data_IF_550762339111
#
_entry.id   IF_550762339111
#
_cell.length_a   1.000
_cell.length_b   1.000
_cell.length_c   1.000
_cell.angle_alpha   90.00
_cell.angle_beta   90.00
_cell.angle_gamma   90.00
#
_symmetry.space_group_name_H-M   'P 1'
#
loop_
_entity.id
_entity.type
_entity.pdbx_description
1 polymer ?
#
# COMPACT_ATOMS: atom_id res chain seq x y z
N UNK A 1 -13.15 3.37 8.11
CA UNK A 1 -13.48 4.06 7.30
C UNK A 1 -12.75 5.55 6.44
N UNK A 2 -12.33 6.23 7.21
CA UNK A 2 -11.71 7.11 7.06
C UNK A 2 -9.97 7.26 6.26
N UNK A 3 -9.39 6.13 7.05
CA UNK A 3 -8.24 5.61 6.13
C UNK A 3 -8.42 4.96 4.92
N UNK A 4 -9.75 4.26 4.64
CA UNK A 4 -9.86 3.83 3.43
C UNK A 4 -10.26 5.16 2.51
N UNK A 5 -11.29 6.22 3.00
CA UNK A 5 -12.07 7.53 2.47
C UNK A 5 -10.13 8.13 1.74
N UNK A 6 -9.18 8.19 2.82
CA UNK A 6 -7.90 9.16 2.66
C UNK A 6 -7.23 8.78 1.66
N UNK A 7 -7.34 7.04 1.41
CA UNK A 7 -6.16 6.56 0.81
C UNK A 7 -7.59 6.60 -0.72
N UNK A 8 -8.31 6.53 -1.18
CA UNK A 8 -9.21 6.47 -2.29
C UNK A 8 -8.74 8.04 -2.45
N UNK A 9 -9.41 9.04 -1.88
CA UNK A 9 -8.70 10.32 -2.40
C UNK A 9 -7.20 10.42 -2.78
N UNK A 10 -6.45 10.25 -2.10
CA UNK A 10 -4.74 10.45 -3.10
C UNK A 10 -4.33 9.75 -4.03
N UNK A 11 -4.99 7.96 -4.01
CA UNK A 11 -4.73 7.53 -4.71
C UNK A 11 -5.56 6.98 -6.03
N UNK A 12 -6.73 7.92 -6.06
CA UNK A 12 -7.84 7.65 -6.99
C UNK A 12 -8.08 9.14 -7.57
N UNK A 13 -8.70 10.00 -6.33
CA UNK A 13 -9.49 11.16 -7.10
C UNK A 13 -8.20 12.09 -7.32
N UNK A 14 -6.76 12.17 -6.66
CA UNK A 14 -6.10 13.02 -6.99
C UNK A 14 -4.54 12.41 -7.44
N UNK A 15 -4.90 11.07 -8.24
CA UNK A 15 -4.10 10.43 -9.10
C UNK A 15 -3.55 11.19 -10.37
N UNK A 16 -2.32 11.37 -10.65
CA UNK A 16 -1.71 11.91 -11.68
C UNK A 16 -1.88 10.46 -13.09
N UNK A 17 -2.93 10.90 -13.62
CA UNK A 17 -3.13 9.84 -14.46
C UNK A 17 -2.53 9.63 -15.51
N UNK A 18 -1.68 10.59 -16.37
CA UNK A 18 -0.61 10.68 -16.97
C UNK A 18 0.64 9.56 -16.51
N UNK A 19 0.95 9.52 -15.41
CA UNK A 19 1.97 9.32 -14.46
C UNK A 19 1.22 7.95 -14.05
N UNK A 20 0.22 7.61 -13.91
CA UNK A 20 -0.48 6.22 -13.65
C UNK A 20 -0.21 5.32 -14.93
N UNK A 21 -0.40 6.16 -16.23
CA UNK A 21 -0.61 5.55 -17.35
C UNK A 21 0.71 5.02 -18.23
N UNK A 22 1.34 5.65 -17.79
CA UNK A 22 2.85 5.85 -17.55
C UNK A 22 3.63 4.55 -17.09
N UNK A 23 3.39 4.59 -16.15
CA UNK A 23 3.73 3.20 -14.75
C UNK A 23 2.88 1.75 -15.41
N UNK A 24 1.75 1.95 -15.90
CA UNK A 24 0.84 0.92 -16.28
C UNK A 24 1.86 0.39 -18.15
N UNK A 25 1.91 1.62 -18.47
CA UNK A 25 2.69 0.77 -19.45
C UNK A 25 3.91 0.45 -20.11
N UNK A 26 4.36 0.97 -19.35
CA UNK A 26 6.02 -0.13 -18.34
C UNK A 26 5.91 -1.48 -18.04
N UNK A 27 4.71 -1.39 -17.23
CA UNK A 27 4.45 -3.07 -16.65
C UNK A 27 4.22 -3.85 -18.18
N UNK A 28 2.80 -3.37 -18.71
CA UNK A 28 2.68 -3.72 -19.75
C UNK A 28 3.70 -4.23 -20.60
N UNK A 29 5.00 -3.75 -20.84
CA UNK A 29 5.85 -4.08 -21.84
C UNK A 29 6.54 -5.38 -21.43
N UNK A 30 6.59 -5.38 -20.23
CA UNK A 30 7.39 -6.79 -19.44
C UNK A 30 6.47 -7.92 -19.14
N UNK A 31 5.47 -8.07 -19.07
CA UNK A 31 3.94 -8.97 -19.08
C UNK A 31 2.64 -9.09 -20.02
N UNK A 32 2.65 -9.76 -19.29
CA UNK A 32 1.08 -9.92 -19.97
C UNK A 32 -0.26 -8.89 -19.41
N UNK A 33 0.05 -7.72 -19.28
CA UNK A 33 -0.70 -7.40 -18.65
C UNK A 33 -2.24 -6.91 -19.10
N UNK A 34 -2.03 -7.07 -20.37
CA UNK A 34 -3.64 -7.17 -21.19
C UNK A 34 -4.23 -8.24 -21.09
N UNK A 35 -4.00 -9.75 -20.91
CA UNK A 35 -4.39 -10.49 -20.40
C UNK A 35 -5.09 -11.03 -18.78
N UNK A 36 -4.51 -9.61 -17.99
CA UNK A 36 -5.18 -9.55 -16.82
C UNK A 36 -6.77 -9.44 -16.81
N UNK A 37 -7.13 -10.00 -15.77
CA UNK A 37 -8.61 -9.50 -15.44
C UNK A 37 -8.97 -7.88 -15.07
N UNK A 38 -9.75 -7.52 -15.61
CA UNK A 38 -10.31 -6.17 -15.17
C UNK A 38 -9.95 -5.69 -13.63
N UNK A 39 -10.56 -6.57 -12.83
CA UNK A 39 -10.28 -6.07 -11.63
C UNK A 39 -8.91 -5.99 -10.93
N UNK A 40 -7.95 -7.22 -11.69
CA UNK A 40 -6.50 -7.01 -11.20
C UNK A 40 -5.57 -5.58 -11.82
N UNK A 41 -6.25 -5.24 -13.10
CA UNK A 41 -5.59 -3.77 -14.11
C UNK A 41 -6.08 -2.77 -13.13
N UNK A 42 -7.62 -2.68 -12.37
CA UNK A 42 -7.96 -1.34 -11.70
C UNK A 42 -7.27 -1.65 -10.22
N UNK A 43 -6.87 -2.93 -9.73
CA UNK A 43 -5.74 -3.04 -8.80
C UNK A 43 -4.30 -2.19 -8.91
N UNK A 44 -3.62 -2.88 -10.15
CA UNK A 44 -2.50 -2.41 -10.08
C UNK A 44 -2.73 -0.81 -10.90
N UNK A 45 -3.27 0.08 -11.60
CA UNK A 45 -4.26 1.52 -11.38
C UNK A 45 -3.83 1.72 -10.09
N UNK A 46 -4.58 1.41 -9.55
CA UNK A 46 -4.99 2.63 -8.23
C UNK A 46 -3.30 2.29 -6.90
N UNK A 47 -2.52 1.12 -7.30
CA UNK A 47 -1.48 0.86 -6.41
C UNK A 47 -0.36 2.02 -7.17
N UNK A 48 -0.73 2.13 -8.98
CA UNK A 48 0.03 3.18 -8.83
C UNK A 48 -0.17 4.47 -8.86
N UNK A 49 -1.09 5.01 -8.74
CA UNK A 49 -1.82 6.31 -8.40
C UNK A 49 -1.43 6.67 -6.80
N UNK A 50 -1.35 4.99 -5.93
CA UNK A 50 -0.92 5.54 -4.73
C UNK A 50 0.39 5.35 -4.06
N UNK A 51 0.88 5.42 -5.03
CA UNK A 51 2.67 5.29 -4.47
C UNK A 51 3.70 3.86 -5.48
N UNK A 52 3.95 4.25 -6.85
CA UNK A 52 4.68 3.97 -7.24
C UNK A 52 4.33 1.90 -7.30
N UNK A 53 3.10 1.34 -7.10
CA UNK A 53 2.71 0.30 -7.05
C UNK A 53 3.12 -0.68 -6.07
N UNK A 54 3.75 0.08 -4.90
CA UNK A 54 3.37 -1.04 -3.36
C UNK A 54 2.53 -1.41 -3.10
N UNK A 55 2.34 -2.16 -2.37
CA UNK A 55 1.07 -3.19 -1.69
C UNK A 55 0.47 -2.16 -0.38
N UNK A 56 -0.70 -1.80 -0.82
CA UNK A 56 -1.15 -0.38 0.07
C UNK A 56 -1.70 -1.40 1.69
N UNK A 57 -1.30 -0.96 2.29
CA UNK A 57 -1.71 -1.43 3.87
C UNK A 57 -2.53 -0.44 4.66
N UNK A 58 -4.06 -0.26 4.11
CA UNK A 58 -4.67 0.36 5.05
C UNK A 58 -6.14 0.22 5.96
N UNK A 59 -5.90 0.87 7.07
CA UNK A 59 -6.29 1.00 8.33
C UNK A 59 -6.37 1.15 9.14
N UNK A 60 -7.00 1.33 10.72
CA UNK A 60 -6.69 1.31 11.88
C UNK A 60 -5.66 0.84 12.03
N UNK A 61 -4.79 0.91 13.64
CA UNK A 61 -3.33 0.56 13.68
C UNK A 61 -3.55 -0.92 14.21
N UNK A 62 -4.80 -1.42 14.30
CA UNK A 62 -4.64 -3.14 14.71
C UNK A 62 -4.96 -4.10 13.83
N UNK A 63 -5.73 -3.15 12.55
CA UNK A 63 -5.73 -3.68 11.11
C UNK A 63 -4.26 -3.41 10.47
N UNK A 64 -3.39 -2.50 10.30
CA UNK A 64 -2.06 -2.27 10.10
C UNK A 64 -1.22 -3.51 10.42
N UNK A 65 -1.10 -3.62 11.96
CA UNK A 65 -0.38 -4.85 12.95
C UNK A 65 -0.94 -6.07 12.12
N UNK A 66 -2.18 -6.60 11.98
CA UNK A 66 -2.51 -7.71 11.48
C UNK A 66 -2.29 -7.79 10.09
N UNK A 67 -2.42 -7.04 10.01
CA UNK A 67 -1.59 -7.81 8.23
C UNK A 67 0.27 -7.54 8.19
N UNK A 68 0.42 -6.63 8.43
CA UNK A 68 1.75 -6.72 8.72
C UNK A 68 2.45 -8.61 9.53
N UNK A 69 1.73 -9.27 10.26
CA UNK A 69 2.00 -9.76 10.97
C UNK A 69 1.50 -11.43 10.17
N UNK A 70 0.59 -11.08 9.12
CA UNK A 70 0.25 -12.03 8.50
C UNK A 70 1.59 -12.48 7.28
N UNK A 71 1.85 -11.08 6.73
CA UNK A 71 2.92 -11.24 5.89
C UNK A 71 4.37 -11.66 6.60
N UNK A 72 4.40 -11.69 7.83
CA UNK A 72 5.70 -12.09 8.15
C UNK A 72 5.46 -13.53 8.22
N UNK A 73 4.25 -14.44 8.94
CA UNK A 73 4.11 -15.09 8.70
C UNK A 73 3.97 -16.20 7.60
N UNK A 74 3.80 -15.25 6.68
CA UNK A 74 3.98 -15.69 5.33
C UNK A 74 5.89 -15.74 4.61
N UNK A 75 6.51 -15.24 5.80
CA UNK A 75 8.05 -15.56 5.44
C UNK A 75 8.86 -14.61 5.07
N UNK A 76 8.22 -12.75 4.81
CA UNK A 76 8.58 -11.92 4.64
C UNK A 76 9.06 -11.19 6.11
N UNK A 77 10.41 -10.76 6.21
CA UNK A 77 11.18 -11.27 7.43
C UNK A 77 11.68 -8.96 7.38
N UNK A 78 11.07 -8.80 6.22
CA UNK A 78 11.74 -7.28 6.19
C UNK A 78 10.50 -6.10 4.92
N UNK A 79 9.96 -4.98 5.53
CA UNK A 79 9.70 -4.45 4.93
C UNK A 79 10.26 -2.94 4.51
N UNK A 80 10.15 -2.41 2.86
CA UNK A 80 10.73 -0.97 2.62
C UNK A 80 8.98 -0.41 2.69
N UNK A 81 8.67 0.68 3.82
CA UNK A 81 7.42 1.38 3.96
C UNK A 81 7.70 2.72 3.43
N UNK A 82 6.25 3.07 2.36
CA UNK A 82 6.45 4.59 2.07
C UNK A 82 4.87 4.88 2.85
N UNK A 83 5.34 6.12 2.72
CA UNK A 83 3.55 6.84 3.56
C UNK A 83 3.49 8.04 3.18
N UNK A 84 1.82 8.41 2.89
CA UNK A 84 2.03 9.42 1.95
C UNK A 84 1.88 10.93 2.35
N UNK A 85 1.91 10.88 4.15
CA UNK A 85 2.55 11.89 5.16
C UNK A 85 3.65 11.01 5.97
N UNK A 86 4.85 11.57 5.30
CA UNK A 86 5.50 11.28 7.02
C UNK A 86 5.69 11.82 7.77
N UNK A 87 4.99 12.82 7.71
CA UNK A 87 5.40 13.96 9.17
C UNK A 87 4.36 14.18 9.99
N UNK A 88 3.21 13.48 9.38
CA UNK A 88 2.03 12.78 10.90
C UNK A 88 2.09 11.25 10.52
N UNK A 89 2.39 10.65 9.33
CA UNK A 89 2.47 9.02 9.33
C UNK A 89 3.34 8.30 9.91
N UNK A 90 4.66 8.63 10.22
CA UNK A 90 5.53 8.15 10.74
C UNK A 90 5.46 8.30 12.24
N UNK A 91 5.57 9.57 12.74
CA UNK A 91 5.26 9.27 14.42
C UNK A 91 4.12 8.56 14.58
N UNK A 92 2.76 8.42 14.13
CA UNK A 92 1.45 7.86 14.96
C UNK A 92 1.96 6.36 14.11
N UNK A 93 3.05 5.52 13.46
CA UNK A 93 3.30 3.99 12.81
C UNK A 93 3.54 3.69 14.29
N UNK A 94 4.75 4.80 14.82
CA UNK A 94 5.58 4.09 16.02
C UNK A 94 5.52 4.24 16.97
N UNK A 95 3.95 5.35 17.41
CA UNK A 95 3.60 5.29 18.93
C UNK A 95 2.05 4.02 18.88
N UNK A 96 1.73 3.97 17.73
CA UNK A 96 0.67 3.32 17.58
C UNK A 96 0.79 1.91 17.15
N UNK A 97 1.40 1.21 16.00
CA UNK A 97 1.60 0.38 15.18
C UNK A 97 2.77 -0.37 16.17
N UNK A 98 4.30 0.23 15.80
CA UNK A 98 5.23 -0.69 16.66
C UNK A 98 4.91 -1.40 17.37
N UNK A 99 4.65 -1.04 18.47
CA UNK A 99 3.97 -1.53 20.10
C UNK A 99 3.32 -2.57 20.07
N UNK A 100 2.00 -3.12 18.89
CA UNK A 100 1.57 -3.83 18.74
C UNK A 100 2.75 -5.37 18.16
N UNK A 101 3.17 -4.78 17.37
CA UNK A 101 4.04 -5.48 16.53
C UNK A 101 4.96 -6.17 17.27
N UNK A 102 5.84 -5.61 18.85
CA UNK A 102 6.87 -5.75 19.62
C UNK A 102 5.39 -6.80 20.84
N UNK A 103 4.33 -6.01 21.21
CA UNK A 103 3.82 -7.37 21.81
C UNK A 103 3.49 -8.59 21.03
N UNK A 104 3.27 -9.03 20.19
CA UNK A 104 3.22 -9.70 19.10
C UNK A 104 5.17 -10.86 19.00
N UNK A 105 5.70 -10.24 19.40
CA UNK A 105 7.26 -10.50 18.98
C UNK A 105 7.99 -10.47 17.99
N UNK A 106 7.45 -9.45 17.11
CA UNK A 106 8.52 -9.05 16.13
C UNK A 106 8.59 -7.55 16.06
N UNK A 107 9.36 -7.01 15.41
CA UNK A 107 10.15 -5.93 15.26
C UNK A 107 10.29 -5.40 13.98
#
# INVERSE_FOLDING_TARGET
KEANEYHHYYAVEMADEGAVDALVARRARRGRYDDLPEEMKRNLRQRAGGGNGAYPIVGNPDTVAAKLLMLHRAGIDAFAMGFANYVEHLPYFRDEVLPRLESAGVR
#
